data_IF_789622584287
#
_entry.id   IF_789622584287
#
_cell.length_a   1.000
_cell.length_b   1.000
_cell.length_c   1.000
_cell.angle_alpha   90.00
_cell.angle_beta   90.00
_cell.angle_gamma   90.00
#
_symmetry.space_group_name_H-M   'P 1'
#
loop_
_entity.id
_entity.type
_entity.pdbx_description
1 polymer ?
#
# COMPACT_ATOMS: atom_id res chain seq x y z
N UNK A 1 -28.28 -19.23 70.15
CA UNK A 1 -28.01 -19.80 68.84
C UNK A 1 -28.15 -18.99 67.47
N UNK A 2 -27.25 -18.14 66.72
CA UNK A 2 -27.84 -17.40 65.75
C UNK A 2 -26.58 -17.50 64.84
N UNK A 3 -26.23 -18.48 63.73
CA UNK A 3 -25.26 -18.60 62.70
C UNK A 3 -26.16 -17.29 61.75
N UNK A 4 -25.12 -16.50 61.27
CA UNK A 4 -24.80 -15.47 60.27
C UNK A 4 -24.23 -15.89 59.00
N UNK A 5 -24.34 -16.33 58.09
CA UNK A 5 -24.66 -16.30 56.80
C UNK A 5 -24.02 -15.86 55.85
N UNK A 6 -22.72 -15.45 56.16
CA UNK A 6 -22.40 -14.36 55.11
C UNK A 6 -22.19 -15.17 53.32
N UNK A 7 -22.60 -14.56 52.27
CA UNK A 7 -22.34 -14.99 51.09
C UNK A 7 -21.43 -14.25 50.54
N UNK A 8 -20.36 -14.76 49.90
CA UNK A 8 -19.32 -13.99 49.05
C UNK A 8 -20.15 -13.61 47.38
N UNK A 9 -20.79 -12.34 47.39
CA UNK A 9 -21.01 -11.76 46.14
C UNK A 9 -19.75 -11.90 45.20
N UNK A 10 -19.82 -12.65 44.32
CA UNK A 10 -18.55 -13.33 43.10
C UNK A 10 -18.49 -11.37 41.87
N UNK A 11 -17.51 -10.82 42.17
CA UNK A 11 -17.06 -10.20 41.23
C UNK A 11 -15.87 -10.18 40.71
N UNK A 12 -15.66 -10.41 39.41
CA UNK A 12 -14.77 -9.69 38.40
C UNK A 12 -13.94 -11.29 37.69
N UNK A 13 -14.00 -11.79 36.88
CA UNK A 13 -13.37 -12.41 35.95
C UNK A 13 -13.58 -12.07 34.56
N UNK A 14 -13.28 -10.58 34.32
CA UNK A 14 -12.92 -9.76 33.11
C UNK A 14 -11.85 -9.10 33.01
N UNK A 15 -10.32 -9.58 32.92
CA UNK A 15 -9.33 -8.90 32.82
C UNK A 15 -8.63 -10.03 31.81
N UNK A 16 -9.29 -10.85 31.02
CA UNK A 16 -8.90 -11.25 29.58
C UNK A 16 -9.26 -11.22 28.36
N UNK A 17 -9.81 -10.22 28.04
CA UNK A 17 -10.30 -9.94 26.77
C UNK A 17 -8.94 -8.52 25.81
N UNK A 18 -8.06 -8.31 26.43
CA UNK A 18 -7.67 -7.32 25.81
C UNK A 18 -6.11 -7.66 25.57
N UNK A 19 -5.97 -8.48 25.10
CA UNK A 19 -4.52 -8.87 23.80
C UNK A 19 -5.07 -9.92 23.07
N UNK A 20 -5.43 -8.66 22.03
CA UNK A 20 -5.90 -9.30 20.66
C UNK A 20 -4.28 -9.51 20.26
N UNK A 21 -3.18 -9.78 20.14
CA UNK A 21 -2.63 -9.73 19.38
C UNK A 21 -2.52 -9.53 17.86
N UNK A 22 -2.61 -8.38 17.30
CA UNK A 22 -2.88 -7.96 16.00
C UNK A 22 -1.40 -8.51 15.47
N UNK A 23 -1.58 -9.89 14.85
CA UNK A 23 -0.57 -10.24 14.45
C UNK A 23 -0.63 -10.05 12.68
N UNK A 24 -0.18 -8.92 12.55
CA UNK A 24 -0.20 -8.32 11.22
C UNK A 24 0.98 -9.48 10.58
N UNK A 25 0.05 -10.30 9.78
CA UNK A 25 1.24 -11.39 9.08
C UNK A 25 2.25 -10.69 7.80
N UNK A 26 3.44 -11.44 8.27
CA UNK A 26 4.54 -10.67 7.76
C UNK A 26 4.59 -11.30 6.68
N UNK A 27 4.83 -10.48 5.34
CA UNK A 27 4.49 -10.69 4.01
C UNK A 27 6.30 -10.56 3.75
N UNK A 28 6.04 -12.19 3.97
CA UNK A 28 7.89 -12.36 3.36
C UNK A 28 7.70 -12.74 1.79
N UNK A 29 8.71 -12.62 0.98
CA UNK A 29 8.59 -12.41 -0.42
C UNK A 29 10.07 -13.28 -0.67
N UNK A 30 10.13 -14.46 -0.56
CA UNK A 30 11.34 -15.21 -1.53
C UNK A 30 10.24 -15.61 -2.82
N UNK A 31 11.00 -15.21 -3.29
CA UNK A 31 11.07 -15.78 -4.58
C UNK A 31 11.39 -16.75 -5.19
N UNK A 32 11.29 -18.02 -5.78
CA UNK A 32 11.89 -19.16 -5.69
C UNK A 32 12.60 -19.12 -7.30
N UNK A 33 13.29 -17.74 -7.71
CA UNK A 33 14.03 -17.64 -9.00
C UNK A 33 15.38 -16.96 -8.84
N UNK A 34 15.99 -16.72 -9.74
CA UNK A 34 17.42 -15.98 -10.17
C UNK A 34 17.26 -14.75 -10.42
N UNK A 35 16.11 -14.65 -11.31
CA UNK A 35 15.77 -13.63 -11.98
C UNK A 35 14.61 -12.85 -11.72
N UNK A 36 14.24 -11.55 -11.51
CA UNK A 36 13.37 -10.80 -10.95
C UNK A 36 12.77 -9.91 -11.87
N UNK A 37 11.68 -10.58 -12.95
CA UNK A 37 10.59 -9.96 -13.90
C UNK A 37 9.65 -9.46 -13.04
N UNK A 38 9.96 -7.44 -13.49
CA UNK A 38 8.96 -6.53 -13.27
C UNK A 38 8.60 -5.69 -14.16
N UNK A 39 7.04 -5.69 -13.60
CA UNK A 39 6.29 -4.95 -14.43
C UNK A 39 6.55 -3.27 -14.09
N UNK A 40 6.44 -2.34 -15.06
CA UNK A 40 6.84 -0.99 -14.67
C UNK A 40 5.81 -0.04 -15.14
N UNK A 41 5.16 0.67 -14.27
CA UNK A 41 3.71 1.66 -14.90
C UNK A 41 3.67 2.70 -14.51
N UNK A 42 2.42 4.10 -14.96
CA UNK A 42 2.70 4.89 -14.47
C UNK A 42 1.43 6.13 -15.29
N UNK A 43 0.85 6.61 -14.40
CA UNK A 43 -0.12 7.36 -14.86
C UNK A 43 -1.07 6.57 -15.56
N UNK A 44 -1.50 5.67 -14.72
CA UNK A 44 -2.64 4.85 -15.08
C UNK A 44 -4.32 5.59 -14.40
N UNK A 45 -4.05 6.17 -14.25
CA UNK A 45 -5.14 6.92 -13.27
C UNK A 45 -7.29 7.39 -14.47
N UNK A 46 -6.88 6.72 -15.65
CA UNK A 46 -7.63 6.90 -16.43
C UNK A 46 -8.35 5.62 -17.04
N UNK A 47 -9.43 5.09 -17.12
CA UNK A 47 -10.51 3.87 -17.38
C UNK A 47 -9.53 3.22 -19.06
N UNK A 48 -9.70 2.22 -19.19
CA UNK A 48 -9.36 1.70 -20.67
C UNK A 48 -10.56 1.88 -21.76
N UNK A 49 -11.28 2.10 -20.72
CA UNK A 49 -12.77 2.52 -22.00
C UNK A 49 -12.25 3.91 -22.42
N UNK A 50 -11.79 5.34 -21.50
CA UNK A 50 -11.67 6.37 -21.98
C UNK A 50 -10.16 6.98 -22.36
N UNK A 51 -9.28 5.48 -22.47
CA UNK A 51 -8.00 5.43 -22.96
C UNK A 51 -7.56 4.52 -23.84
N UNK A 52 -7.75 4.87 -25.26
CA UNK A 52 -7.02 3.89 -25.57
C UNK A 52 -5.60 3.80 -25.34
N UNK A 53 -4.98 4.32 -25.86
CA UNK A 53 -3.64 4.43 -25.15
C UNK A 53 -3.56 3.12 -23.62
N UNK A 54 -4.45 3.86 -22.80
CA UNK A 54 -4.49 2.81 -21.69
C UNK A 54 -4.63 1.26 -21.73
N UNK A 55 -5.59 1.24 -22.74
CA UNK A 55 -5.84 0.21 -23.35
C UNK A 55 -4.97 -0.82 -23.92
N UNK A 56 -4.48 -0.17 -25.32
CA UNK A 56 -3.22 -0.71 -25.59
C UNK A 56 -1.80 -1.38 -24.75
N UNK A 57 -1.56 -0.33 -23.95
CA UNK A 57 -0.42 -1.19 -23.05
C UNK A 57 -1.17 -1.88 -21.98
N UNK A 58 -2.24 -2.02 -21.23
CA UNK A 58 -2.70 -2.95 -19.99
C UNK A 58 -2.77 -4.59 -21.36
N UNK A 59 -2.94 -4.10 -22.45
CA UNK A 59 -3.02 -5.53 -23.06
C UNK A 59 -1.90 -6.33 -23.64
N UNK A 60 -0.96 -5.30 -23.66
CA UNK A 60 0.64 -5.75 -24.02
C UNK A 60 1.02 -6.59 -22.81
N UNK A 61 1.04 -5.99 -21.45
CA UNK A 61 0.82 -6.60 -20.49
C UNK A 61 0.93 -7.91 -20.08
N UNK A 62 -0.83 -7.78 -20.12
CA UNK A 62 -1.53 -8.94 -20.06
C UNK A 62 -0.60 -10.33 -21.22
N UNK A 63 -0.39 -9.83 -22.08
CA UNK A 63 0.24 -10.70 -23.15
C UNK A 63 1.45 -11.43 -22.32
N UNK A 64 2.13 -10.44 -22.00
CA UNK A 64 3.42 -10.47 -21.86
C UNK A 64 3.78 -11.46 -20.31
N UNK A 65 2.64 -11.22 -19.41
CA UNK A 65 2.80 -11.94 -18.31
C UNK A 65 1.67 -13.73 -18.51
N UNK A 66 1.37 -13.62 -19.97
CA UNK A 66 0.77 -15.14 -20.35
C UNK A 66 2.13 -15.61 -20.75
N UNK A 67 3.42 -15.32 -21.10
CA UNK A 67 4.37 -16.08 -21.93
C UNK A 67 5.20 -16.07 -20.56
N UNK A 68 5.90 -14.85 -19.60
CA UNK A 68 6.52 -14.87 -18.65
C UNK A 68 5.82 -14.33 -17.47
N UNK A 69 5.29 -14.74 -16.63
CA UNK A 69 4.32 -14.14 -15.15
C UNK A 69 5.38 -12.99 -15.21
N UNK A 70 4.72 -11.92 -14.18
CA UNK A 70 5.55 -10.86 -13.76
C UNK A 70 5.54 -11.42 -12.17
N UNK A 71 6.15 -11.27 -11.50
CA UNK A 71 6.41 -11.23 -9.88
C UNK A 71 6.57 -10.36 -9.01
N UNK A 72 6.61 -8.76 -9.32
CA UNK A 72 6.23 -7.68 -9.07
C UNK A 72 5.95 -6.74 -10.02
N UNK A 73 4.92 -5.59 -9.43
CA UNK A 73 4.03 -4.81 -10.68
C UNK A 73 5.26 -3.45 -9.37
N UNK A 74 5.39 -2.35 -10.56
CA UNK A 74 6.06 -0.74 -9.67
C UNK A 74 5.04 0.24 -10.89
N UNK A 75 4.64 0.67 -9.66
CA UNK A 75 3.22 2.16 -10.01
C UNK A 75 3.99 3.64 -9.32
N UNK A 76 4.44 4.21 -10.51
CA UNK A 76 4.57 5.63 -10.45
C UNK A 76 4.03 6.93 -10.14
N UNK A 77 2.90 6.24 -10.05
CA UNK A 77 1.72 7.45 -9.43
C UNK A 77 1.27 8.04 -10.74
N UNK A 78 0.29 9.05 -9.97
CA UNK A 78 -0.70 9.59 -11.16
C UNK A 78 -1.72 8.43 -11.28
N UNK A 79 -2.44 7.95 -9.79
CA UNK A 79 -3.01 7.13 -9.95
C UNK A 79 -4.70 7.04 -10.35
N UNK A 80 -5.10 8.42 -9.99
CA UNK A 80 -6.08 9.39 -9.98
C UNK A 80 -5.96 10.47 -11.25
N UNK A 81 -5.98 10.40 -12.17
CA UNK A 81 -6.51 11.58 -13.10
C UNK A 81 -7.70 12.12 -12.93
N UNK A 82 -8.01 13.70 -13.58
CA UNK A 82 -6.98 14.32 -13.22
C UNK A 82 -6.70 15.07 -12.14
N UNK A 83 -7.51 15.24 -11.02
CA UNK A 83 -7.57 15.83 -9.64
C UNK A 83 -7.30 14.91 -8.33
N UNK A 84 -6.93 13.50 -8.42
CA UNK A 84 -6.57 12.79 -7.67
C UNK A 84 -7.82 11.81 -7.12
N UNK A 85 -8.13 11.59 -5.95
CA UNK A 85 -9.21 11.03 -5.80
C UNK A 85 -9.78 11.84 -4.52
N UNK A 86 -10.86 12.65 -5.25
CA UNK A 86 -11.67 13.41 -4.60
C UNK A 86 -12.31 13.19 -3.35
N UNK A 87 -13.18 11.92 -3.10
CA UNK A 87 -13.71 11.33 -2.20
C UNK A 87 -14.80 10.46 -2.37
N UNK A 88 -15.06 9.47 -1.30
CA UNK A 88 -15.97 8.09 -0.73
C UNK A 88 -16.10 7.27 -1.66
N UNK A 89 -15.40 7.27 -2.90
CA UNK A 89 -15.45 6.32 -3.92
C UNK A 89 -14.22 5.63 -4.66
N UNK A 90 -14.06 4.02 -3.93
CA UNK A 90 -12.88 3.43 -4.24
C UNK A 90 -13.07 2.64 -5.60
N UNK A 91 -14.21 3.38 -6.33
CA UNK A 91 -15.35 2.55 -7.85
C UNK A 91 -13.85 3.33 -8.58
N UNK A 92 -13.07 4.22 -8.61
CA UNK A 92 -12.11 4.85 -9.77
C UNK A 92 -10.78 4.11 -9.43
N UNK A 93 -10.37 3.78 -8.04
CA UNK A 93 -9.64 3.13 -7.95
C UNK A 93 -9.58 0.99 -8.36
N UNK A 94 -10.72 1.65 -8.60
CA UNK A 94 -11.26 -0.22 -8.91
C UNK A 94 -11.46 -0.30 -10.39
N UNK A 95 -12.00 0.75 -11.38
CA UNK A 95 -11.85 0.92 -12.47
C UNK A 95 -10.65 1.29 -13.49
N UNK A 96 -9.72 1.91 -12.71
CA UNK A 96 -8.46 2.25 -12.88
C UNK A 96 -7.07 1.33 -12.71
N UNK A 97 -7.42 0.37 -12.20
CA UNK A 97 -6.48 -0.26 -11.29
C UNK A 97 -6.98 -1.77 -11.21
N UNK A 98 -7.71 -2.12 -10.33
CA UNK A 98 -8.28 -3.65 -10.40
C UNK A 98 -8.73 -3.72 -11.63
N UNK A 99 -9.94 -3.63 -12.55
CA UNK A 99 -10.02 -4.34 -13.73
C UNK A 99 -9.12 -4.10 -14.76
N UNK A 100 -8.27 -3.16 -14.89
CA UNK A 100 -6.92 -3.53 -15.79
C UNK A 100 -5.86 -4.35 -15.34
N UNK A 101 -5.50 -4.81 -13.82
CA UNK A 101 -4.86 -5.62 -13.34
C UNK A 101 -6.26 -6.83 -12.32
N UNK A 102 -6.53 -7.17 -12.72
CA UNK A 102 -7.14 -8.39 -11.84
C UNK A 102 -6.31 -9.30 -11.31
N UNK A 103 -6.44 -10.14 -9.77
CA UNK A 103 -6.09 -11.05 -8.95
C UNK A 103 -6.12 -11.81 -9.52
N UNK A 104 -6.47 -12.48 -10.92
CA UNK A 104 -7.03 -13.77 -10.95
C UNK A 104 -5.68 -13.92 -12.26
N UNK A 105 -5.61 -12.94 -12.78
CA UNK A 105 -4.35 -12.66 -13.69
C UNK A 105 -2.88 -11.83 -13.27
N UNK A 106 -3.11 -11.31 -12.30
CA UNK A 106 -1.87 -10.58 -11.63
C UNK A 106 -2.19 -11.08 -10.17
N UNK A 107 -1.55 -12.15 -9.68
CA UNK A 107 -1.47 -12.25 -7.81
C UNK A 107 -0.48 -11.10 -7.60
N UNK A 108 0.04 -10.77 -8.08
CA UNK A 108 1.35 -9.76 -7.33
C UNK A 108 0.89 -8.21 -6.80
N UNK A 109 1.80 -8.13 -6.20
CA UNK A 109 1.80 -6.38 -5.77
C UNK A 109 3.03 -5.52 -6.50
N UNK A 110 1.30 -4.70 -6.84
CA UNK A 110 1.98 -3.22 -7.50
C UNK A 110 2.74 -2.12 -6.44
N UNK A 111 3.77 -1.90 -6.43
CA UNK A 111 4.91 -1.13 -5.26
C UNK A 111 4.07 0.53 -5.91
N UNK A 112 3.27 1.12 -5.07
CA UNK A 112 2.20 2.18 -5.81
C UNK A 112 2.98 3.34 -5.03
N UNK A 113 3.25 4.59 -5.48
CA UNK A 113 4.03 5.85 -4.94
C UNK A 113 2.79 7.01 -5.27
N UNK A 114 3.26 8.34 -5.01
CA UNK A 114 1.84 9.19 -5.46
C UNK A 114 2.78 9.58 -6.63
N UNK A 115 1.74 10.48 -7.26
CA UNK A 115 2.12 11.47 -8.45
C UNK A 115 1.53 12.79 -7.69
N UNK A 116 2.33 13.50 -8.99
CA UNK A 116 1.38 15.20 -8.24
C UNK A 116 -0.09 15.54 -8.62
N UNK A 117 -0.82 14.51 -9.34
CA UNK A 117 -2.44 14.78 -9.48
C UNK A 117 -2.99 14.06 -8.53
N UNK A 118 -1.89 12.86 -7.44
CA UNK A 118 -2.30 12.51 -6.33
C UNK A 118 -2.73 13.61 -5.30
N UNK A 119 -2.01 14.49 -5.25
CA UNK A 119 -1.88 15.47 -4.14
C UNK A 119 -3.18 16.37 -4.42
N UNK A 120 -3.68 16.72 -5.53
CA UNK A 120 -4.81 17.24 -5.36
C UNK A 120 -6.27 16.64 -4.80
N UNK A 121 -5.74 15.17 -4.41
CA UNK A 121 -7.02 14.56 -3.83
C UNK A 121 -6.75 14.27 -2.50
N UNK A 122 -7.66 12.97 -1.79
CA UNK A 122 -7.68 12.40 -0.50
C UNK A 122 -6.63 10.87 -0.60
N UNK A 123 -4.89 11.59 -0.73
CA UNK A 123 -4.18 10.62 -0.19
C UNK A 123 -4.29 9.79 0.68
N UNK A 124 -5.01 9.82 1.64
CA UNK A 124 -5.67 8.99 3.24
C UNK A 124 -6.14 7.90 2.47
N UNK A 125 -7.27 8.36 1.65
CA UNK A 125 -8.07 7.36 0.66
C UNK A 125 -7.59 6.64 0.14
N UNK A 126 -6.12 6.58 -0.94
CA UNK A 126 -5.72 6.12 -1.82
C UNK A 126 -4.66 5.32 -0.73
N UNK A 127 -4.33 5.23 0.47
CA UNK A 127 -3.68 4.32 1.40
C UNK A 127 -4.67 3.57 1.97
N UNK A 128 -6.05 3.85 2.14
CA UNK A 128 -6.91 2.93 3.02
C UNK A 128 -7.23 2.28 1.40
N UNK A 129 -7.55 2.01 0.60
CA UNK A 129 -7.60 1.17 -0.71
C UNK A 129 -6.96 0.76 -0.71
N UNK A 130 -5.42 0.19 -0.28
CA UNK A 130 -4.71 -1.07 -0.33
C UNK A 130 -5.27 -1.77 1.05
N UNK A 131 -5.64 -0.84 2.07
CA UNK A 131 -5.95 -1.89 3.46
C UNK A 131 -7.00 -2.25 3.22
N UNK A 132 -8.40 -1.65 2.82
CA UNK A 132 -9.37 -2.14 2.60
C UNK A 132 -10.41 -2.53 1.42
N UNK A 133 -9.94 -2.44 0.18
CA UNK A 133 -10.22 -3.46 -1.07
C UNK A 133 -9.16 -4.25 -1.42
N UNK A 134 -8.09 -3.66 -1.94
CA UNK A 134 -6.94 -4.18 -2.97
C UNK A 134 -5.59 -4.19 -2.42
N UNK A 135 -5.33 -5.11 -1.78
CA UNK A 135 -3.64 -4.75 -1.04
C UNK A 135 -2.70 -5.22 -1.90
N UNK A 136 -3.05 -5.48 -3.48
CA UNK A 136 -2.03 -5.86 -4.66
C UNK A 136 -1.45 -4.31 -5.35
N UNK A 137 -2.57 -3.49 -4.68
CA UNK A 137 -2.45 -2.13 -4.56
C UNK A 137 -1.53 -1.56 -3.41
N UNK A 138 -0.01 -1.63 -3.68
CA UNK A 138 0.87 -1.66 -2.46
C UNK A 138 1.24 -0.37 -2.05
N UNK A 139 0.17 0.18 -1.22
CA UNK A 139 0.80 1.93 -0.85
C UNK A 139 0.13 1.93 0.61
N UNK A 140 1.07 1.42 1.66
CA UNK A 140 0.86 1.09 3.25
C UNK A 140 1.43 2.77 3.62
N UNK A 141 1.88 3.52 3.06
CA UNK A 141 2.22 5.14 3.49
C UNK A 141 2.81 5.65 2.47
N UNK A 142 3.03 6.93 2.54
CA UNK A 142 3.81 7.89 1.64
C UNK A 142 4.92 7.66 1.16
N UNK A 143 5.33 7.51 1.57
CA UNK A 143 7.23 6.79 2.06
C UNK A 143 7.24 5.55 2.53
N UNK A 144 8.12 4.50 1.76
CA UNK A 144 8.09 3.03 2.44
C UNK A 144 9.56 2.94 1.61
N UNK A 145 9.82 1.29 2.60
CA UNK A 145 10.57 0.58 1.81
C UNK A 145 9.64 -1.09 1.87
N UNK A 146 9.67 -1.31 1.12
CA UNK A 146 8.87 -2.29 0.62
C UNK A 146 9.51 -4.05 1.04
N UNK A 147 8.45 -4.19 1.89
CA UNK A 147 8.87 -5.95 3.04
C UNK A 147 9.73 -5.02 4.19
N UNK A 148 9.45 -3.61 4.74
CA UNK A 148 10.04 -3.42 6.30
C UNK A 148 9.09 -3.37 7.36
N UNK A 149 7.73 -3.78 7.10
CA UNK A 149 6.80 -3.99 8.68
C UNK A 149 7.31 -5.35 9.20
N UNK A 150 8.54 -5.88 9.11
CA UNK A 150 9.05 -7.20 9.54
C UNK A 150 10.21 -6.87 10.05
N UNK A 151 11.29 -6.90 10.31
CA UNK A 151 12.36 -6.62 10.63
C UNK A 151 13.00 -7.19 9.87
N UNK A 152 13.43 -6.32 8.63
CA UNK A 152 14.71 -7.02 7.39
C UNK A 152 14.05 -7.68 6.38
N UNK A 153 12.86 -7.80 5.11
CA UNK A 153 12.70 -8.57 4.35
C UNK A 153 12.35 -7.54 3.31
N UNK A 154 14.07 -7.91 2.33
CA UNK A 154 14.35 -7.76 0.08
C UNK A 154 13.61 -8.78 0.08
N UNK A 155 13.46 -8.00 -1.34
CA UNK A 155 13.21 -9.48 -2.08
C UNK A 155 14.32 -10.47 -2.22
N UNK A 156 13.97 -12.03 -1.78
CA UNK A 156 15.41 -12.28 -1.78
C UNK A 156 15.13 -13.83 -2.69
N UNK A 157 16.20 -13.96 -3.68
CA UNK A 157 16.41 -14.71 -4.97
C UNK A 157 16.75 -16.47 -4.31
N UNK A 158 16.40 -17.20 -5.13
CA UNK A 158 16.97 -18.62 -4.68
C UNK A 158 18.78 -18.65 -4.83
N UNK A 159 19.39 -17.54 -5.36
CA UNK A 159 20.64 -17.82 -5.27
C UNK A 159 21.25 -16.91 -4.07
N UNK A 160 20.42 -16.28 -3.27
CA UNK A 160 20.21 -15.69 -2.09
C UNK A 160 20.45 -13.91 -1.98
N UNK A 161 20.89 -13.28 -3.98
CA UNK A 161 20.55 -12.51 -3.93
C UNK A 161 19.25 -11.55 -3.27
N UNK A 162 19.51 -10.36 -2.89
CA UNK A 162 18.15 -9.22 -2.07
C UNK A 162 18.71 -8.42 -1.97
N UNK A 163 17.06 -7.99 -2.76
CA UNK A 163 16.79 -6.85 -3.36
C UNK A 163 15.74 -5.70 -2.51
N UNK A 164 15.91 -4.21 -2.33
CA UNK A 164 15.02 -3.44 -1.56
C UNK A 164 14.72 -2.46 -2.40
N UNK A 165 13.74 -2.22 -2.34
CA UNK A 165 12.75 -1.27 -3.20
C UNK A 165 12.26 -0.26 -2.14
N UNK A 166 12.93 1.16 -2.43
CA UNK A 166 12.62 2.59 -1.73
C UNK A 166 11.52 3.21 -2.65
N UNK A 167 10.07 3.77 -2.04
CA UNK A 167 8.92 3.94 -2.61
C UNK A 167 9.17 5.14 -1.89
N UNK A 168 8.94 6.62 -2.62
CA UNK A 168 9.71 7.85 -2.41
C UNK A 168 7.89 8.76 -2.59
N UNK A 169 7.51 9.09 -2.24
CA UNK A 169 6.34 10.52 -2.92
C UNK A 169 7.31 11.60 -2.76
N UNK A 170 8.18 11.69 -3.97
CA UNK A 170 8.58 12.87 -4.78
C UNK A 170 8.21 14.25 -4.64
N UNK A 171 6.70 14.82 -4.37
CA UNK A 171 6.22 15.63 -5.02
C UNK A 171 5.96 16.85 -4.19
N UNK A 172 6.42 16.21 -2.61
CA UNK A 172 6.75 17.34 -1.43
C UNK A 172 8.45 18.20 -1.94
N UNK A 173 9.11 17.25 -2.41
CA UNK A 173 10.24 17.57 -2.66
C UNK A 173 10.36 19.09 -3.74
N UNK A 174 9.81 19.54 -4.55
CA UNK A 174 10.21 20.01 -5.87
C UNK A 174 8.56 20.62 -5.43
N UNK A 175 7.42 20.69 -5.27
CA UNK A 175 5.97 21.54 -4.93
C UNK A 175 6.11 22.50 -3.67
N UNK A 176 6.24 23.90 -4.17
CA UNK A 176 6.75 24.55 -2.87
C UNK A 176 5.44 25.12 -1.90
N UNK A 177 4.59 24.49 -1.69
CA UNK A 177 3.62 24.51 -1.40
C UNK A 177 3.87 23.33 0.03
N UNK A 178 3.98 22.20 -0.97
CA UNK A 178 3.93 20.77 -0.27
C UNK A 178 4.81 20.92 0.69
N UNK A 179 6.29 21.55 0.31
CA UNK A 179 7.32 21.82 1.06
C UNK A 179 7.75 22.23 2.07
N UNK A 180 6.91 23.42 2.17
CA UNK A 180 6.62 24.47 3.33
C UNK A 180 6.18 23.63 4.42
N UNK A 181 4.49 22.84 4.00
CA UNK A 181 4.07 21.62 4.98
C UNK A 181 5.09 20.69 5.84
N UNK A 182 5.85 20.07 4.97
CA UNK A 182 6.96 18.92 5.09
C UNK A 182 7.68 19.39 5.77
N UNK A 183 8.11 20.78 5.74
CA UNK A 183 9.23 21.30 6.88
C UNK A 183 8.72 21.45 7.99
N UNK A 184 7.40 21.94 8.43
CA UNK A 184 6.92 22.40 9.43
C UNK A 184 6.53 21.19 10.07
N UNK A 185 6.03 20.16 9.07
CA UNK A 185 5.51 19.05 10.17
C UNK A 185 7.08 18.07 10.57
N UNK A 186 7.79 18.10 10.00
CA UNK A 186 8.91 17.10 10.19
C UNK A 186 9.90 18.28 11.53
N UNK A 187 9.79 19.92 11.92
CA UNK A 187 9.88 20.29 12.91
C UNK A 187 9.00 19.92 13.99
N UNK A 188 7.75 19.95 13.92
CA UNK A 188 7.04 19.36 14.54
C UNK A 188 7.17 18.06 15.83
N UNK A 189 7.45 17.28 14.75
CA UNK A 189 8.02 16.04 14.88
C UNK A 189 8.56 15.81 15.78
N UNK A 190 10.44 16.59 15.46
CA UNK A 190 11.11 16.27 16.17
C UNK A 190 11.95 17.47 18.10
N UNK A 191 10.20 18.07 17.81
CA UNK A 191 9.94 19.09 19.17
C UNK A 191 9.14 17.78 20.30
N UNK A 192 8.15 16.86 19.26
CA UNK A 192 7.22 15.89 20.22
C UNK A 192 8.67 14.90 21.00
N UNK A 193 9.46 14.63 20.20
CA UNK A 193 10.42 13.46 20.30
C UNK A 193 11.64 14.11 21.38
N UNK A 194 11.84 15.45 21.85
CA UNK A 194 12.84 15.80 22.70
C UNK A 194 12.34 16.47 23.88
N UNK A 195 10.69 16.01 23.76
CA UNK A 195 10.01 16.72 25.48
C UNK A 195 9.91 15.26 26.28
#
# INVERSE_FOLDING_TARGET
MAFWKISPKSRMPYILSLLVPIFRALKKISVDVTELDVVVIGNIGVSESDSGVKRGVVESIKRFNGVVPFHLGINLGNNVLPHGLQTADFQKLDDFFSSSFSSSLFPIDFLTILGEHDHEGDIDKQIQYHYQKDQRFYLPGRNYVYGYESNDIEVTLSDGISIRFLCVDSTPLYESTLSSQFIENSVREREIDSN
#
